data_IF_166197043963
#
_entry.id   IF_166197043963
#
_cell.length_a   1.000
_cell.length_b   1.000
_cell.length_c   1.000
_cell.angle_alpha   90.00
_cell.angle_beta   90.00
_cell.angle_gamma   90.00
#
_symmetry.space_group_name_H-M   'P 1'
#
loop_
_entity.id
_entity.type
_entity.pdbx_description
1 polymer ?
#
# COMPACT_ATOMS: atom_id res chain seq x y z
N UNK A 1 29.74 47.82 1.51
CA UNK A 1 28.28 46.84 1.52
C UNK A 1 28.18 45.65 1.50
N UNK A 2 27.91 45.44 2.94
CA UNK A 2 27.99 44.08 3.42
C UNK A 2 26.86 43.93 5.09
N UNK A 3 26.11 44.58 5.42
CA UNK A 3 24.99 44.71 6.68
C UNK A 3 23.42 44.52 6.21
N UNK A 4 23.41 45.45 4.89
CA UNK A 4 21.72 45.46 4.87
C UNK A 4 21.50 43.64 4.52
N UNK A 5 21.66 42.98 3.51
CA UNK A 5 21.46 42.09 2.88
C UNK A 5 21.83 40.88 4.10
N UNK A 6 22.06 40.82 4.95
CA UNK A 6 22.02 39.98 6.29
C UNK A 6 21.28 40.23 7.42
N UNK A 7 20.60 41.93 7.23
CA UNK A 7 19.36 41.82 8.52
C UNK A 7 18.21 41.45 7.49
N UNK A 8 17.80 41.78 6.47
CA UNK A 8 16.93 41.60 5.12
C UNK A 8 16.74 40.06 5.13
N UNK A 9 17.53 39.55 5.18
CA UNK A 9 17.57 38.05 5.05
C UNK A 9 17.26 37.38 6.64
N UNK A 10 17.75 37.42 7.97
CA UNK A 10 17.35 37.47 8.71
C UNK A 10 15.95 37.56 9.31
N UNK A 11 14.97 39.03 8.68
CA UNK A 11 13.90 39.81 8.86
C UNK A 11 13.07 38.65 8.23
N UNK A 12 13.27 38.01 6.92
CA UNK A 12 13.18 36.74 6.05
C UNK A 12 12.88 35.44 6.54
N UNK A 13 13.95 35.02 7.63
CA UNK A 13 13.58 34.11 7.73
C UNK A 13 12.68 33.66 9.35
N UNK A 14 12.77 34.84 9.83
CA UNK A 14 12.10 35.11 11.03
C UNK A 14 10.61 35.08 10.64
N UNK A 15 10.34 35.93 9.52
CA UNK A 15 8.37 35.58 9.02
C UNK A 15 8.31 34.36 8.66
N UNK A 16 9.46 33.22 8.11
CA UNK A 16 8.70 32.30 7.74
C UNK A 16 8.72 31.10 8.64
N UNK A 17 9.84 30.94 9.51
CA UNK A 17 9.22 30.51 10.71
C UNK A 17 8.18 30.81 11.43
N UNK A 18 7.54 32.17 11.78
CA UNK A 18 6.42 32.78 12.14
C UNK A 18 5.58 32.02 11.68
N UNK A 19 5.37 31.99 10.37
CA UNK A 19 4.50 31.43 9.61
C UNK A 19 4.34 29.97 9.50
N UNK A 20 5.07 29.53 9.76
CA UNK A 20 5.62 27.88 9.80
C UNK A 20 4.40 27.57 11.03
N UNK A 21 5.04 28.39 12.26
CA UNK A 21 3.97 27.92 13.72
C UNK A 21 2.99 28.18 13.70
N UNK A 22 2.43 29.54 12.88
CA UNK A 22 0.89 29.66 12.69
C UNK A 22 -0.03 28.61 11.58
N UNK A 23 0.76 27.74 10.84
CA UNK A 23 0.30 27.21 9.66
C UNK A 23 -0.29 26.08 9.92
N UNK A 24 -0.03 25.61 11.49
CA UNK A 24 -0.20 24.16 11.61
C UNK A 24 0.57 23.04 10.69
N UNK A 25 1.11 21.63 11.34
CA UNK A 25 1.36 20.44 10.17
C UNK A 25 0.49 20.54 9.20
N UNK A 26 0.78 20.96 7.77
CA UNK A 26 0.16 20.30 6.98
C UNK A 26 -0.39 18.80 6.81
N UNK A 27 -0.16 18.36 7.45
CA UNK A 27 -0.95 17.22 8.27
C UNK A 27 -2.52 17.44 8.83
N UNK A 28 -2.05 18.10 9.90
CA UNK A 28 -3.48 18.93 10.75
C UNK A 28 -4.60 19.55 9.91
N UNK A 29 -4.27 20.10 9.22
CA UNK A 29 -4.96 20.40 7.96
C UNK A 29 -5.40 19.31 7.01
N UNK A 30 -4.52 18.81 6.76
CA UNK A 30 -5.23 17.37 5.55
C UNK A 30 -6.24 16.58 6.34
N UNK A 31 -5.63 16.21 7.73
CA UNK A 31 -6.63 16.02 8.78
C UNK A 31 -7.97 15.97 8.70
N UNK A 32 -7.85 17.17 9.45
CA UNK A 32 -9.35 18.12 9.29
C UNK A 32 -9.95 18.30 8.32
N UNK A 33 -9.71 18.30 7.04
CA UNK A 33 -10.43 18.45 5.66
C UNK A 33 -11.00 17.06 5.43
N UNK A 34 -10.39 16.28 5.99
CA UNK A 34 -10.35 14.81 5.31
C UNK A 34 -11.98 14.06 6.43
N UNK A 35 -11.85 14.61 7.87
CA UNK A 35 -12.90 13.88 8.66
C UNK A 35 -13.54 15.05 8.77
N UNK A 36 -13.87 16.37 8.84
CA UNK A 36 -15.10 17.54 8.68
C UNK A 36 -16.03 17.15 7.61
N UNK A 37 -15.47 16.89 6.39
CA UNK A 37 -16.31 16.40 5.13
C UNK A 37 -17.57 15.24 5.34
N UNK A 38 -16.90 14.14 6.65
CA UNK A 38 -17.65 13.21 6.85
C UNK A 38 -19.22 13.36 7.32
N UNK A 39 -19.19 14.84 7.77
CA UNK A 39 -20.70 14.90 8.66
C UNK A 39 -22.34 14.13 8.20
N UNK A 40 -22.24 12.64 8.33
CA UNK A 40 -23.55 12.16 8.35
C UNK A 40 -24.36 11.90 6.97
N UNK A 41 -23.62 11.55 6.14
CA UNK A 41 -24.27 10.35 5.33
C UNK A 41 -24.01 9.16 5.98
N UNK A 42 -24.82 8.83 6.86
CA UNK A 42 -25.32 6.79 7.29
C UNK A 42 -25.34 6.73 5.73
N UNK A 43 -24.60 5.81 5.50
CA UNK A 43 -24.40 4.81 4.13
C UNK A 43 -25.68 3.66 4.90
N UNK A 44 -27.15 3.67 3.69
CA UNK A 44 -27.97 2.75 4.03
C UNK A 44 -27.51 1.91 2.96
N UNK A 45 -26.66 1.08 3.29
CA UNK A 45 -26.35 -0.56 2.58
C UNK A 45 -27.93 -0.98 2.63
N UNK A 46 -27.81 -1.12 1.34
CA UNK A 46 -29.04 -2.14 0.85
C UNK A 46 -28.02 -3.35 1.19
N UNK A 47 -28.72 -4.16 1.84
CA UNK A 47 -28.28 -5.50 2.89
C UNK A 47 -28.58 -6.34 1.00
N UNK A 48 -27.43 -7.11 0.59
CA UNK A 48 -27.61 -7.67 -0.45
C UNK A 48 -28.76 -9.12 -0.42
N UNK A 49 -29.32 -9.49 -1.14
CA UNK A 49 -30.35 -10.63 -1.04
C UNK A 49 -29.42 -12.18 -1.34
N UNK A 50 -30.08 -13.08 -0.87
CA UNK A 50 -29.31 -14.49 -0.59
C UNK A 50 -29.00 -14.85 -1.72
N UNK A 51 -29.40 -14.70 -2.97
CA UNK A 51 -28.81 -14.89 -3.95
C UNK A 51 -27.29 -14.04 -4.75
N UNK A 52 -27.21 -12.70 -4.61
CA UNK A 52 -25.73 -11.58 -4.49
C UNK A 52 -25.25 -12.34 -3.99
N UNK A 53 -25.36 -13.10 -2.40
CA UNK A 53 -24.39 -13.13 -1.59
C UNK A 53 -23.91 -14.98 -2.24
N UNK A 54 -25.24 -15.66 -2.91
CA UNK A 54 -24.29 -16.47 -3.65
C UNK A 54 -23.42 -16.37 -4.86
N UNK A 55 -23.87 -15.61 -5.81
CA UNK A 55 -23.08 -15.38 -6.84
C UNK A 55 -21.58 -14.72 -6.31
N UNK A 56 -21.67 -13.80 -5.37
CA UNK A 56 -20.73 -13.36 -4.86
C UNK A 56 -19.47 -14.86 -4.06
N UNK A 57 -19.91 -15.69 -3.68
CA UNK A 57 -19.78 -17.02 -2.75
C UNK A 57 -19.11 -17.70 -4.32
N UNK A 58 -19.70 -17.99 -4.90
CA UNK A 58 -19.52 -18.40 -6.58
C UNK A 58 -18.34 -17.95 -7.27
N UNK A 59 -18.40 -16.98 -7.30
CA UNK A 59 -17.36 -16.23 -7.94
C UNK A 59 -15.98 -16.60 -6.77
N UNK A 60 -15.75 -16.27 -5.55
CA UNK A 60 -15.07 -15.99 -4.91
C UNK A 60 -14.14 -18.10 -4.77
N UNK A 61 -15.22 -18.80 -5.24
CA UNK A 61 -14.42 -20.04 -5.15
C UNK A 61 -14.19 -20.47 -6.35
N UNK A 62 -14.40 -19.83 -7.39
CA UNK A 62 -13.82 -19.95 -9.00
C UNK A 62 -12.41 -19.25 -8.93
N UNK A 63 -12.54 -18.03 -8.40
CA UNK A 63 -11.12 -17.61 -8.55
C UNK A 63 -9.92 -18.44 -7.28
N UNK A 64 -10.35 -18.89 -6.42
CA UNK A 64 -9.61 -19.61 -5.47
C UNK A 64 -8.76 -20.81 -5.65
N UNK A 65 -9.77 -21.52 -7.00
CA UNK A 65 -9.62 -22.84 -7.39
C UNK A 65 -8.40 -22.25 -8.66
N UNK A 66 -8.55 -21.17 -9.46
CA UNK A 66 -7.44 -20.80 -10.19
C UNK A 66 -5.92 -20.52 -9.71
N UNK A 67 -6.41 -19.87 -8.20
CA UNK A 67 -4.73 -19.64 -8.34
C UNK A 67 -4.46 -20.86 -7.11
N UNK A 68 -4.91 -21.50 -6.72
CA UNK A 68 -4.42 -22.70 -5.62
C UNK A 68 -3.64 -23.69 -6.84
N UNK A 69 -4.31 -24.02 -8.30
CA UNK A 69 -4.26 -24.72 -9.32
C UNK A 69 -2.51 -23.87 -10.34
N UNK A 70 -2.90 -22.51 -10.27
CA UNK A 70 -1.45 -22.02 -10.70
C UNK A 70 -0.20 -21.54 -9.79
N UNK A 71 -0.94 -21.85 -8.01
CA UNK A 71 0.71 -21.89 -7.24
C UNK A 71 0.83 -23.60 -7.10
N UNK A 72 0.26 -24.65 -7.09
CA UNK A 72 0.59 -25.89 -7.25
C UNK A 72 1.55 -26.00 -8.39
N UNK A 73 1.18 -26.00 -9.32
CA UNK A 73 2.07 -25.69 -11.22
C UNK A 73 3.17 -25.52 -10.61
N UNK A 74 3.45 -23.92 -10.37
CA UNK A 74 4.46 -23.88 -9.42
C UNK A 74 5.17 -24.04 -8.40
N UNK A 75 4.21 -24.94 -7.45
CA UNK A 75 5.35 -25.52 -6.42
C UNK A 75 5.78 -26.88 -7.33
N UNK A 76 5.45 -27.82 -8.05
CA UNK A 76 6.02 -28.85 -8.50
C UNK A 76 6.88 -28.32 -9.13
N UNK A 77 6.55 -27.71 -10.33
CA UNK A 77 7.61 -27.01 -10.89
C UNK A 77 9.12 -27.05 -10.31
N UNK A 78 9.07 -26.24 -9.40
CA UNK A 78 10.54 -25.54 -8.46
C UNK A 78 11.26 -26.63 -8.13
N UNK A 79 10.38 -27.83 -7.07
CA UNK A 79 10.25 -29.09 -6.91
C UNK A 79 10.93 -29.69 -7.30
N UNK A 80 10.82 -30.15 -9.34
CA UNK A 80 11.15 -30.73 -9.85
C UNK A 80 12.74 -30.11 -10.88
N UNK A 81 12.61 -28.79 -10.22
CA UNK A 81 14.40 -28.16 -10.49
C UNK A 81 15.12 -28.35 -9.61
N UNK A 82 14.59 -28.12 -8.41
CA UNK A 82 15.44 -28.51 -7.39
C UNK A 82 16.02 -29.76 -7.40
N UNK A 83 15.04 -30.68 -7.17
CA UNK A 83 16.11 -32.22 -7.80
C UNK A 83 17.33 -32.71 -8.49
N UNK A 84 16.58 -31.86 -9.95
CA UNK A 84 17.50 -31.80 -11.00
C UNK A 84 18.88 -31.43 -10.55
N UNK A 85 18.40 -29.91 -9.74
CA UNK A 85 19.95 -29.69 -9.42
C UNK A 85 20.84 -30.23 -8.32
N UNK A 86 20.55 -30.66 -7.53
CA UNK A 86 20.78 -31.72 -6.86
C UNK A 86 21.66 -33.07 -7.58
N UNK A 87 20.71 -33.61 -8.48
CA UNK A 87 21.10 -34.61 -8.77
C UNK A 87 22.25 -34.12 -10.04
N UNK A 88 22.35 -33.02 -10.55
CA UNK A 88 23.36 -32.66 -11.64
C UNK A 88 24.34 -32.09 -10.66
N UNK A 89 24.54 -31.77 -9.55
CA UNK A 89 25.39 -31.50 -8.26
C UNK A 89 26.66 -32.70 -7.56
N UNK A 90 25.16 -33.67 -7.61
CA UNK A 90 26.25 -34.64 -7.26
C UNK A 90 27.11 -35.68 -8.07
N UNK A 91 26.00 -35.68 -9.65
CA UNK A 91 27.10 -35.68 -10.96
C UNK A 91 28.79 -35.09 -11.28
N UNK A 92 28.50 -34.05 -10.59
CA UNK A 92 29.40 -32.82 -11.49
C UNK A 92 30.66 -33.00 -10.31
N UNK A 93 30.55 -33.07 -8.67
CA UNK A 93 30.95 -33.47 -7.87
C UNK A 93 31.29 -34.78 -8.06
N UNK A 94 31.38 -35.75 -8.17
CA UNK A 94 31.95 -37.24 -8.59
C UNK A 94 31.81 -38.22 -7.41
N UNK A 95 30.68 -38.22 -6.96
CA UNK A 95 30.26 -39.19 -6.25
C UNK A 95 29.41 -40.06 -7.34
#
# INVERSE_FOLDING_TARGET
>A
MGGGGALDAMNKSLKQNRAMLNSGSGFEKRKNSFYSSNKSKKWTFKKATPEQLQRINDKMVELRKADIRRKALVLVLSGLISIMLIWAALTFFGF
#
